data_IF_734395755877
#
_entry.id   IF_734395755877
#
_cell.length_a   1.000
_cell.length_b   1.000
_cell.length_c   1.000
_cell.angle_alpha   90.00
_cell.angle_beta   90.00
_cell.angle_gamma   90.00
#
_symmetry.space_group_name_H-M   'P 1'
#
loop_
_entity.id
_entity.type
_entity.pdbx_description
1 polymer ?
#
# COMPACT_ATOMS: atom_id res chain seq x y z
N UNK A 1 -19.99 18.77 -32.06
CA UNK A 1 -18.68 18.53 -31.70
C UNK A 1 -18.68 17.89 -30.58
N UNK A 2 -18.41 16.56 -30.35
CA UNK A 2 -18.43 15.94 -29.02
C UNK A 2 -17.84 14.63 -29.71
N UNK A 3 -16.73 14.21 -28.90
CA UNK A 3 -15.86 12.69 -28.84
C UNK A 3 -14.61 12.90 -29.04
N UNK A 4 -13.86 13.36 -28.50
CA UNK A 4 -12.37 12.79 -28.59
C UNK A 4 -11.55 12.97 -26.87
N UNK A 5 -12.08 12.88 -26.21
CA UNK A 5 -11.29 13.14 -25.09
C UNK A 5 -11.77 12.20 -23.45
N UNK A 6 -11.84 11.07 -24.05
CA UNK A 6 -11.80 10.04 -23.03
C UNK A 6 -10.62 8.99 -23.38
N UNK A 7 -9.54 9.10 -24.24
CA UNK A 7 -8.43 7.94 -24.39
C UNK A 7 -7.31 8.05 -23.40
N UNK A 8 -7.19 8.40 -21.96
CA UNK A 8 -6.85 8.96 -21.38
C UNK A 8 -5.98 8.26 -20.27
N UNK A 9 -7.27 7.49 -19.73
CA UNK A 9 -7.20 7.01 -18.11
C UNK A 9 -7.35 5.39 -18.33
N UNK A 10 -7.37 4.76 -19.35
CA UNK A 10 -7.33 3.29 -19.44
C UNK A 10 -5.88 2.75 -19.16
N UNK A 11 -4.90 3.33 -18.21
CA UNK A 11 -3.17 2.79 -17.81
C UNK A 11 -3.47 0.81 -17.70
N UNK A 12 -3.85 0.55 -18.82
CA UNK A 12 -3.38 -0.99 -18.42
C UNK A 12 -3.99 -1.71 -17.00
N UNK A 13 -5.13 -1.94 -16.88
CA UNK A 13 -5.83 -2.70 -16.34
C UNK A 13 -5.30 -4.53 -16.57
N UNK A 14 -4.99 -4.36 -17.76
CA UNK A 14 -4.78 -5.84 -18.44
C UNK A 14 -3.14 -6.80 -19.04
N UNK A 15 -2.35 -5.84 -18.10
CA UNK A 15 -1.16 -6.67 -18.30
C UNK A 15 -0.59 -7.04 -16.11
N UNK A 16 -1.46 -7.42 -15.52
CA UNK A 16 -1.48 -8.30 -14.65
C UNK A 16 -1.93 -9.27 -14.88
N UNK A 17 -0.88 -10.29 -15.32
CA UNK A 17 -1.44 -11.89 -15.45
C UNK A 17 -1.55 -12.70 -14.44
N UNK A 18 -2.31 -13.51 -14.42
CA UNK A 18 -3.51 -14.01 -13.42
C UNK A 18 -1.99 -14.74 -12.53
N UNK A 19 -1.07 -15.43 -13.24
CA UNK A 19 -0.08 -15.83 -12.25
C UNK A 19 0.57 -14.56 -11.18
N UNK A 20 0.46 -13.63 -11.90
CA UNK A 20 1.20 -12.31 -11.04
C UNK A 20 0.15 -12.12 -9.77
N UNK A 21 -1.32 -12.34 -9.79
CA UNK A 21 -1.88 -12.18 -8.09
C UNK A 21 -1.64 -13.37 -7.65
N UNK A 22 -1.73 -14.71 -8.19
CA UNK A 22 -1.64 -16.06 -7.60
C UNK A 22 -0.10 -16.11 -6.88
N UNK A 23 1.29 -15.66 -7.55
CA UNK A 23 2.65 -15.23 -6.60
C UNK A 23 2.35 -14.16 -5.97
N UNK A 24 1.47 -13.12 -5.96
CA UNK A 24 1.75 -12.15 -4.65
C UNK A 24 0.73 -12.50 -3.14
N UNK A 25 -0.01 -13.35 -3.60
CA UNK A 25 -0.77 -14.09 -2.46
C UNK A 25 0.06 -14.90 -1.95
N UNK A 26 0.42 -15.82 -2.18
CA UNK A 26 1.77 -16.77 -2.09
C UNK A 26 2.74 -16.66 -1.30
N UNK A 27 3.24 -15.45 -1.54
CA UNK A 27 4.16 -14.74 -1.10
C UNK A 27 3.98 -13.48 0.29
N UNK A 28 2.51 -13.31 0.40
CA UNK A 28 1.91 -12.38 1.68
C UNK A 28 2.24 -13.69 2.41
N UNK A 29 1.61 -14.62 2.25
CA UNK A 29 0.79 -15.73 2.81
C UNK A 29 2.25 -16.37 3.84
N UNK A 30 3.04 -16.47 3.18
CA UNK A 30 4.57 -17.16 3.12
C UNK A 30 5.18 -16.16 4.18
N UNK A 31 5.34 -14.96 4.14
CA UNK A 31 5.50 -13.63 4.92
C UNK A 31 5.03 -13.91 6.47
N UNK A 32 3.90 -14.32 6.59
CA UNK A 32 2.82 -13.98 7.80
C UNK A 32 3.07 -15.26 8.62
N UNK A 33 3.93 -16.62 7.56
CA UNK A 33 3.99 -17.61 8.17
C UNK A 33 5.81 -18.11 8.76
N UNK A 34 6.27 -17.06 8.48
CA UNK A 34 7.92 -17.20 8.74
C UNK A 34 8.44 -16.97 9.80
N UNK A 35 7.63 -16.29 10.75
CA UNK A 35 8.05 -16.16 12.24
C UNK A 35 7.86 -17.80 12.51
N UNK A 36 7.50 -19.15 11.89
CA UNK A 36 7.49 -20.12 12.78
C UNK A 36 8.30 -21.39 11.71
N UNK A 37 9.45 -21.20 11.02
CA UNK A 37 10.16 -21.73 9.94
C UNK A 37 11.76 -21.45 10.57
N UNK A 38 12.56 -22.63 10.57
CA UNK A 38 13.68 -22.22 11.03
C UNK A 38 14.41 -22.07 10.13
N UNK A 39 13.96 -21.88 8.54
CA UNK A 39 14.82 -21.51 7.65
C UNK A 39 14.14 -20.12 7.27
N UNK A 40 14.62 -19.06 7.16
CA UNK A 40 14.61 -17.91 6.35
C UNK A 40 14.01 -17.57 4.85
N UNK A 41 13.16 -17.03 4.59
CA UNK A 41 13.18 -16.93 2.84
C UNK A 41 13.25 -15.22 2.60
N UNK A 42 14.24 -14.88 1.64
CA UNK A 42 14.41 -13.89 1.10
C UNK A 42 13.17 -13.27 0.23
N UNK A 43 12.28 -12.18 1.19
CA UNK A 43 11.23 -11.68 0.65
C UNK A 43 11.65 -10.62 -0.57
N UNK A 44 11.29 -9.85 -0.93
CA UNK A 44 11.43 -8.67 -1.61
C UNK A 44 10.39 -7.53 -0.88
N UNK A 45 11.66 -6.95 -0.37
CA UNK A 45 10.93 -5.87 0.84
C UNK A 45 11.43 -4.21 -0.51
N UNK A 46 10.56 -3.15 -0.13
CA UNK A 46 10.57 -1.98 -0.23
C UNK A 46 11.26 -0.94 0.21
N UNK A 47 12.04 -0.22 0.00
CA UNK A 47 13.19 0.20 1.33
C UNK A 47 12.84 1.89 0.72
N UNK A 48 11.65 2.59 1.19
CA UNK A 48 12.20 4.23 0.67
C UNK A 48 13.14 5.01 1.75
N UNK A 49 14.29 5.47 0.79
CA UNK A 49 15.40 6.20 1.68
C UNK A 49 15.43 7.45 0.96
N UNK A 50 15.81 8.77 1.47
CA UNK A 50 16.10 9.68 1.03
C UNK A 50 16.13 10.92 1.92
N UNK A 51 16.46 12.25 1.32
CA UNK A 51 16.86 13.64 2.59
C UNK A 51 15.53 13.68 2.97
N UNK A 52 15.98 14.66 4.64
CA UNK A 52 14.66 15.20 5.42
C UNK A 52 13.62 16.12 4.23
N UNK A 53 12.33 16.04 4.31
CA UNK A 53 11.57 16.79 3.38
C UNK A 53 11.60 16.68 2.07
N UNK A 54 12.01 15.42 1.26
CA UNK A 54 11.67 15.17 0.07
C UNK A 54 10.38 14.47 -0.22
N UNK A 55 9.70 14.62 0.88
CA UNK A 55 8.13 14.13 0.60
C UNK A 55 8.67 12.02 0.29
N UNK A 56 9.24 11.57 1.09
CA UNK A 56 9.07 9.83 1.06
C UNK A 56 7.78 9.76 2.06
N UNK A 57 7.07 9.90 3.01
CA UNK A 57 5.88 9.65 3.05
C UNK A 57 4.32 10.35 2.39
N UNK A 58 4.89 11.51 1.20
CA UNK A 58 3.65 11.93 0.26
C UNK A 58 3.71 10.88 -0.95
N UNK A 59 5.26 10.22 -1.72
CA UNK A 59 5.36 9.10 -2.31
C UNK A 59 4.80 8.01 -2.22
N UNK A 60 4.56 7.44 -0.60
CA UNK A 60 3.84 6.08 0.01
C UNK A 60 2.43 6.67 -0.35
N UNK A 61 1.98 7.87 0.23
CA UNK A 61 0.65 7.72 0.44
C UNK A 61 0.09 8.39 -1.10
N UNK A 62 0.38 8.33 -1.99
CA UNK A 62 0.29 8.80 -3.44
C UNK A 62 0.09 7.22 -4.13
N UNK A 63 1.11 6.10 -3.39
CA UNK A 63 1.40 4.85 -4.49
C UNK A 63 -0.08 4.39 -3.41
N UNK A 64 -0.16 4.34 -2.03
CA UNK A 64 -1.19 3.70 -1.54
C UNK A 64 -2.83 4.37 -1.79
N UNK A 65 -2.71 5.54 -1.71
CA UNK A 65 -4.10 6.44 -2.06
C UNK A 65 -4.65 6.81 -0.81
N UNK A 66 -3.71 7.24 -0.07
CA UNK A 66 -4.48 7.39 1.09
C UNK A 66 -3.57 7.82 2.27
N UNK A 67 -3.64 9.53 3.19
CA UNK A 67 -2.55 9.59 3.78
C UNK A 67 -3.08 8.94 5.41
N UNK A 68 -1.75 8.94 5.52
CA UNK A 68 -1.27 7.89 7.24
C UNK A 68 -0.78 8.92 7.83
N UNK A 69 -0.13 10.37 7.45
CA UNK A 69 0.75 10.59 8.70
C UNK A 69 0.05 11.87 8.33
N UNK A 70 -0.06 12.46 9.86
CA UNK A 70 -0.77 13.91 9.91
C UNK A 70 0.81 14.95 10.03
N UNK A 71 0.85 15.64 8.68
CA UNK A 71 2.43 16.19 8.93
C UNK A 71 2.23 17.71 9.28
N UNK A 72 2.66 17.26 10.60
CA UNK A 72 2.85 18.53 11.55
C UNK A 72 4.37 19.07 11.28
N UNK A 73 4.29 20.23 10.99
CA UNK A 73 5.54 21.28 10.48
C UNK A 73 6.50 20.89 10.85
N UNK A 74 7.33 20.10 11.60
CA UNK A 74 8.97 19.55 11.68
C UNK A 74 9.18 17.95 11.50
N UNK A 75 8.51 17.42 11.73
CA UNK A 75 8.93 15.92 11.69
C UNK A 75 8.57 14.71 10.57
N UNK A 76 9.04 14.27 10.17
CA UNK A 76 8.63 12.91 9.08
C UNK A 76 8.50 11.71 10.38
N UNK A 77 8.64 10.53 9.41
CA UNK A 77 8.15 9.66 10.18
C UNK A 77 9.27 8.93 10.95
N UNK A 78 9.35 8.93 12.54
CA UNK A 78 10.36 9.21 13.86
C UNK A 78 9.91 7.26 14.05
N UNK A 79 9.23 6.32 13.43
CA UNK A 79 9.52 5.30 13.65
C UNK A 79 9.06 4.13 12.26
N UNK A 80 10.09 3.36 12.03
CA UNK A 80 9.36 2.60 10.92
C UNK A 80 8.19 2.27 10.62
N UNK A 81 7.77 2.40 9.20
CA UNK A 81 6.15 2.15 9.05
C UNK A 81 6.11 0.76 8.48
N UNK A 82 6.24 -0.69 8.38
CA UNK A 82 5.19 -1.63 7.83
C UNK A 82 4.23 -1.23 7.10
N UNK A 83 4.17 -1.36 5.85
CA UNK A 83 2.82 -1.35 5.00
C UNK A 83 2.55 -2.35 4.04
N UNK A 84 1.66 -3.49 4.36
CA UNK A 84 1.30 -4.19 3.37
C UNK A 84 0.16 -3.94 2.91
N UNK A 85 0.65 -4.26 1.31
CA UNK A 85 -0.64 -3.98 0.11
C UNK A 85 -1.36 -5.22 -0.56
N UNK A 86 -2.20 -5.07 0.15
CA UNK A 86 -3.01 -6.71 -0.17
C UNK A 86 -3.84 -6.33 -1.51
N UNK A 87 -3.93 -7.13 -2.86
CA UNK A 87 -5.11 -6.68 -3.35
C UNK A 87 -6.01 -7.59 -3.39
N UNK A 88 -6.99 -6.64 -3.07
CA UNK A 88 -8.56 -7.97 -3.01
C UNK A 88 -9.43 -7.12 -4.09
N UNK A 89 -9.79 -8.39 -5.04
CA UNK A 89 -10.73 -8.20 -6.10
C UNK A 89 -11.94 -8.18 -6.16
N UNK A 90 -11.94 -8.62 -4.63
CA UNK A 90 -13.57 -7.95 -4.37
C UNK A 90 -14.32 -6.44 -3.77
N UNK A 91 -13.06 -5.93 -3.51
CA UNK A 91 -13.54 -4.52 -2.80
C UNK A 91 -13.40 -4.01 -3.76
N UNK A 92 -14.12 -2.45 -3.92
CA UNK A 92 -14.21 -1.65 -4.67
C UNK A 92 -13.53 -0.17 -4.61
N UNK A 93 -13.44 -0.01 -2.92
CA UNK A 93 -13.04 0.98 -2.09
C UNK A 93 -11.58 0.14 -1.36
N UNK A 94 -10.54 1.04 -1.42
CA UNK A 94 -9.27 0.38 -0.62
C UNK A 94 -9.71 0.65 1.15
N UNK A 95 -9.18 -0.55 1.79
CA UNK A 95 -9.63 -0.19 3.27
C UNK A 95 -7.87 -0.64 3.76
N UNK A 96 -8.20 0.33 4.92
CA UNK A 96 -7.13 0.29 5.77
C UNK A 96 -6.75 -0.44 7.01
N UNK A 97 -6.41 -1.03 7.65
CA UNK A 97 -6.17 -1.73 8.30
C UNK A 97 -5.06 -1.29 9.61
N UNK A 98 -4.56 -0.89 10.56
CA UNK A 98 -4.14 -0.67 11.57
C UNK A 98 -3.96 -1.62 12.80
N UNK A 99 -3.08 -2.69 12.73
CA UNK A 99 -2.47 -3.85 14.15
C UNK A 99 -2.49 -2.27 14.99
N UNK A 100 -2.90 -3.26 16.17
CA UNK A 100 -2.50 -2.48 17.54
C UNK A 100 -1.86 -3.51 17.86
N UNK A 101 -0.61 -3.07 18.12
CA UNK A 101 0.66 -3.95 18.93
C UNK A 101 0.03 -4.79 20.44
N UNK A 102 -0.65 -4.74 21.17
CA UNK A 102 -1.29 -5.24 22.12
C UNK A 102 -2.26 -6.48 22.23
N UNK A 103 -3.12 -6.13 21.01
CA UNK A 103 -4.27 -6.97 21.08
C UNK A 103 -3.95 -8.63 19.68
N UNK A 104 -2.71 -7.90 18.70
CA UNK A 104 -2.72 -8.28 17.07
C UNK A 104 -3.87 -8.31 16.65
N UNK A 105 -5.56 -7.17 16.73
CA UNK A 105 -6.23 -6.92 16.52
C UNK A 105 -6.47 -5.86 15.39
N UNK A 106 -7.05 -6.29 14.08
CA UNK A 106 -7.00 -5.25 13.19
C UNK A 106 -8.21 -4.48 13.07
N UNK A 107 -7.80 -3.56 13.83
CA UNK A 107 -8.72 -2.20 13.75
C UNK A 107 -9.04 -1.61 12.27
N UNK A 108 -10.54 -1.43 11.42
CA UNK A 108 -10.74 -1.66 10.74
C UNK A 108 -11.23 0.63 10.85
N UNK A 109 -10.39 1.27 10.15
CA UNK A 109 -10.73 2.60 10.12
C UNK A 109 -11.00 2.74 8.50
N UNK A 110 -12.18 3.64 8.47
CA UNK A 110 -13.04 4.14 7.14
C UNK A 110 -11.81 5.41 7.16
N UNK A 111 -10.79 5.09 5.87
CA UNK A 111 -10.06 6.33 5.83
C UNK A 111 -10.83 7.08 4.56
N UNK A 112 -10.81 8.50 4.77
CA UNK A 112 -11.23 9.04 3.51
C UNK A 112 -10.37 8.67 2.25
N UNK A 113 -10.65 8.43 1.61
CA UNK A 113 -10.50 8.54 -0.17
C UNK A 113 -10.35 9.63 -0.59
N UNK A 114 -9.41 10.48 0.10
CA UNK A 114 -9.11 11.81 -0.86
C UNK A 114 -8.54 11.14 -2.06
N UNK A 115 -9.84 10.87 -2.96
CA UNK A 115 -9.16 11.27 -4.83
C UNK A 115 -8.18 12.17 -4.59
N UNK A 116 -6.76 12.18 -5.38
CA UNK A 116 -6.22 12.99 -5.99
C UNK A 116 -7.40 13.76 -7.01
N UNK A 117 -8.06 14.67 -6.24
CA UNK A 117 -9.04 15.96 -7.12
C UNK A 117 -8.27 16.52 -8.00
N UNK A 118 -7.61 16.19 -9.30
CA UNK A 118 -7.09 17.11 -9.92
C UNK A 118 -8.09 18.54 -10.02
#
# INVERSE_FOLDING_TARGET
MKVEEERGLEWKRSSFSQRSKSLSRVLVETQASQLHLDEPFDLPEIFVLGMQGEGKSSFIEALVGYQFNHVGEKIGTRRPILIQLQNNASKHEPICKFKNEEDSSLEKKEVPVYLLSS
#
